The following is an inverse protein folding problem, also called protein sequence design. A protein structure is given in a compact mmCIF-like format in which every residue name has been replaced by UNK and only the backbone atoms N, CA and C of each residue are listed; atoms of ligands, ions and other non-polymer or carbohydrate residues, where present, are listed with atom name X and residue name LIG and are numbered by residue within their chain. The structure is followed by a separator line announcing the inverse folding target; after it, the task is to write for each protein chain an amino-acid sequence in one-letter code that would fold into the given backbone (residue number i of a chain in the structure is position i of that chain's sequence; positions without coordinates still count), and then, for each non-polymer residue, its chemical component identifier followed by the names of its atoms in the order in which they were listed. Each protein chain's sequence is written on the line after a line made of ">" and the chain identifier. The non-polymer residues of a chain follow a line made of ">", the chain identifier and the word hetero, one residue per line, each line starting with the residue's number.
data_IF_777197675574
#
_entry.id   IF_777197675574
#
_cell.length_a   1.000
_cell.length_b   1.000
_cell.length_c   1.000
_cell.angle_alpha   90.00
_cell.angle_beta   90.00
_cell.angle_gamma   90.00
#
_symmetry.space_group_name_H-M   'P 1'
#
loop_
_entity.id
_entity.type
_entity.pdbx_description
1 polymer ?
#
# COMPACT_ATOMS: atom_id res chain seq x y z
N UNK A 1 3.59 0.80 -15.72
CA UNK A 1 3.92 -0.18 -14.77
C UNK A 1 3.93 -1.70 -15.04
N UNK A 2 5.01 -2.37 -15.18
CA UNK A 2 4.91 -3.95 -15.07
C UNK A 2 5.04 -4.58 -13.46
N UNK A 3 4.24 -5.65 -13.09
CA UNK A 3 4.61 -6.11 -11.60
C UNK A 3 4.49 -7.59 -11.92
N UNK A 4 5.22 -8.13 -11.68
CA UNK A 4 5.69 -9.79 -11.39
C UNK A 4 5.24 -10.40 -10.37
N UNK A 5 5.00 -11.37 -9.96
CA UNK A 5 4.28 -11.86 -8.38
C UNK A 5 4.55 -13.25 -8.47
N UNK A 6 5.31 -13.49 -7.64
CA UNK A 6 5.63 -15.09 -7.09
C UNK A 6 4.85 -15.38 -5.93
N UNK A 7 3.89 -16.00 -6.06
CA UNK A 7 3.05 -16.78 -5.72
C UNK A 7 2.58 -18.44 -5.69
N UNK A 8 2.14 -18.99 -4.49
CA UNK A 8 1.73 -20.34 -4.67
C UNK A 8 0.62 -20.51 -4.83
N UNK A 9 -0.33 -19.25 -4.88
CA UNK A 9 -1.73 -18.48 -5.10
C UNK A 9 -2.08 -17.78 -6.23
N UNK A 10 -1.95 -18.26 -7.14
CA UNK A 10 -1.66 -16.73 -7.96
C UNK A 10 -3.20 -16.29 -8.25
N UNK A 11 -4.50 -17.25 -8.18
CA UNK A 11 -5.84 -16.90 -8.23
C UNK A 11 -5.96 -15.72 -6.85
N UNK A 12 -5.53 -15.67 -6.34
CA UNK A 12 -6.21 -14.70 -5.18
C UNK A 12 -5.45 -12.65 -5.73
N UNK A 13 -5.11 -13.11 -6.95
CA UNK A 13 -4.60 -11.49 -7.43
C UNK A 13 -5.50 -11.55 -8.01
N UNK A 14 -6.87 -11.84 -8.55
CA UNK A 14 -7.91 -12.02 -9.71
C UNK A 14 -8.85 -10.41 -8.19
N UNK A 15 -8.91 -10.76 -7.53
CA UNK A 15 -9.50 -9.76 -6.68
C UNK A 15 -9.27 -8.47 -6.86
N UNK A 16 -7.78 -7.89 -7.42
CA UNK A 16 -7.08 -6.66 -7.92
C UNK A 16 -6.94 -6.82 -9.19
N UNK A 17 -6.75 -7.65 -10.39
CA UNK A 17 -6.44 -7.58 -11.67
C UNK A 17 -8.13 -7.96 -12.26
N UNK A 18 -9.10 -7.73 -11.93
CA UNK A 18 -10.33 -8.49 -12.22
C UNK A 18 -11.29 -6.80 -11.75
N UNK A 19 -11.02 -6.26 -10.68
CA UNK A 19 -11.68 -5.50 -10.06
C UNK A 19 -11.34 -3.89 -9.51
N UNK A 20 -12.19 -2.88 -9.46
CA UNK A 20 -11.87 -1.65 -8.88
C UNK A 20 -10.87 -0.46 -9.70
N UNK A 21 -9.94 0.14 -8.91
CA UNK A 21 -9.23 0.70 -9.83
C UNK A 21 -8.04 -0.30 -10.52
N UNK A 22 -7.88 -0.92 -9.69
CA UNK A 22 -6.32 -1.52 -10.27
C UNK A 22 -6.94 -2.44 -11.64
N UNK A 23 -8.39 -3.47 -11.66
CA UNK A 23 -8.58 -3.86 -12.39
C UNK A 23 -8.84 -2.99 -13.88
N UNK A 24 -9.69 -1.84 -13.90
CA UNK A 24 -9.36 -0.94 -14.71
C UNK A 24 -8.07 -0.70 -15.46
N UNK A 25 -7.24 -0.25 -14.33
CA UNK A 25 -5.93 -0.06 -15.11
C UNK A 25 -5.16 -0.76 -15.85
N UNK A 26 -5.42 -2.33 -15.30
CA UNK A 26 -5.06 -3.44 -16.11
C UNK A 26 -5.46 -3.83 -17.22
N UNK A 27 -7.18 -3.30 -17.53
CA UNK A 27 -7.42 -3.48 -18.77
C UNK A 27 -7.28 -2.51 -19.59
N UNK A 28 -6.63 -1.02 -19.20
CA UNK A 28 -6.25 -0.11 -20.22
C UNK A 28 -4.98 -0.29 -20.36
N UNK A 29 -4.33 -1.14 -20.39
CA UNK A 29 -2.46 -1.46 -20.22
C UNK A 29 -2.02 -0.20 -19.20
N UNK A 30 -2.37 0.06 -18.45
CA UNK A 30 -1.62 1.12 -17.37
C UNK A 30 -1.09 0.44 -16.50
N UNK A 31 -1.48 -0.78 -16.29
CA UNK A 31 -0.78 -1.87 -15.25
C UNK A 31 -0.78 -3.19 -16.22
N UNK A 32 1.05 -3.49 -16.23
CA UNK A 32 0.16 -5.17 -16.61
C UNK A 32 1.16 -6.00 -15.18
N UNK A 33 0.17 -6.83 -14.90
CA UNK A 33 0.24 -8.01 -13.88
C UNK A 33 0.68 -9.15 -14.11
N UNK A 34 1.26 -10.11 -13.83
CA UNK A 34 1.72 -11.39 -14.21
C UNK A 34 2.24 -12.18 -13.30
N UNK A 35 2.15 -13.54 -13.19
CA UNK A 35 1.67 -13.95 -11.81
C UNK A 35 2.81 -15.78 -12.40
N UNK A 36 3.94 -16.18 -11.52
CA UNK A 36 4.69 -17.47 -11.45
C UNK A 36 4.23 -18.34 -9.79
N UNK A 37 4.00 -19.13 -10.55
CA UNK A 37 3.27 -20.17 -9.49
C UNK A 37 4.82 -21.29 -9.46
N UNK A 38 5.72 -20.81 -7.82
CA UNK A 38 7.04 -22.07 -7.71
C UNK A 38 6.77 -23.59 -8.07
N UNK A 39 5.45 -24.11 -8.23
CA UNK A 39 5.00 -25.24 -8.24
C UNK A 39 5.34 -25.36 -9.59
N UNK A 40 5.21 -24.36 -10.86
CA UNK A 40 5.23 -24.98 -12.11
C UNK A 40 6.96 -25.45 -12.60
N UNK A 41 7.59 -24.85 -11.69
CA UNK A 41 9.03 -24.87 -11.55
C UNK A 41 9.70 -26.15 -11.06
N UNK A 42 8.87 -27.00 -10.53
CA UNK A 42 8.94 -28.15 -9.11
C UNK A 42 9.50 -29.53 -10.76
N UNK A 43 10.52 -29.90 -10.07
CA UNK A 43 11.11 -31.61 -11.09
C UNK A 43 9.99 -33.03 -10.56
N UNK A 44 9.73 -32.71 -9.60
CA UNK A 44 8.98 -34.10 -8.93
C UNK A 44 7.74 -34.09 -9.33
N UNK A 45 7.23 -35.44 -8.94
CA UNK A 45 6.24 -35.58 -9.61
C UNK A 45 4.39 -34.89 -8.53
N UNK A 46 4.62 -34.84 -7.22
CA UNK A 46 4.02 -34.03 -6.30
C UNK A 46 3.68 -32.58 -6.10
N UNK A 47 5.33 -32.12 -7.04
CA UNK A 47 5.36 -30.41 -7.23
C UNK A 47 5.40 -30.07 -5.75
N UNK A 48 6.65 -30.61 -5.08
CA UNK A 48 6.71 -30.37 -3.77
C UNK A 48 7.26 -28.94 -3.98
N UNK A 49 6.88 -27.88 -3.07
CA UNK A 49 7.49 -26.59 -2.77
C UNK A 49 7.74 -26.28 -1.37
N UNK A 50 7.71 -26.99 -0.48
CA UNK A 50 8.08 -26.92 0.72
C UNK A 50 9.36 -28.00 0.82
N UNK A 51 9.96 -27.64 2.70
CA UNK A 51 10.70 -28.74 2.84
C UNK A 51 10.67 -28.11 4.81
N UNK A 52 11.52 -29.17 5.36
CA UNK A 52 12.03 -28.91 6.72
C UNK A 52 13.12 -27.94 6.95
N UNK A 53 12.80 -26.56 8.48
CA UNK A 53 13.77 -26.37 8.38
C UNK A 53 15.39 -27.30 9.02
N UNK A 54 16.41 -26.53 8.66
CA UNK A 54 17.81 -26.99 9.11
C UNK A 54 17.21 -26.80 10.71
N UNK A 55 18.18 -27.35 11.67
CA UNK A 55 17.92 -27.35 12.85
C UNK A 55 16.54 -27.85 13.88
N UNK A 56 15.65 -27.93 13.03
CA UNK A 56 14.40 -28.45 13.41
C UNK A 56 13.36 -27.37 13.46
N UNK A 57 12.48 -27.39 14.44
CA UNK A 57 11.37 -26.49 14.61
C UNK A 57 9.92 -27.38 14.13
N UNK A 58 9.07 -26.23 14.75
CA UNK A 58 7.50 -26.61 13.37
C UNK A 58 7.45 -25.90 12.30
N UNK A 59 6.24 -26.30 11.46
CA UNK A 59 6.26 -25.76 10.19
C UNK A 59 7.49 -25.97 9.02
N UNK A 60 7.36 -25.40 8.26
CA UNK A 60 8.26 -25.54 6.72
C UNK A 60 9.14 -24.43 6.63
N UNK A 61 9.68 -24.39 4.94
CA UNK A 61 9.81 -23.52 4.13
C UNK A 61 9.70 -23.54 3.25
N UNK A 62 9.61 -22.35 2.04
CA UNK A 62 9.76 -22.46 0.34
C UNK A 62 10.86 -23.18 0.57
N UNK A 63 11.12 -24.33 -0.53
CA UNK A 63 11.77 -24.93 -0.88
C UNK A 63 12.38 -24.00 -1.65
N UNK A 64 14.40 -23.84 -2.12
CA UNK A 64 15.29 -22.73 -2.49
C UNK A 64 15.12 -23.15 -3.90
N UNK A 65 14.66 -24.20 -4.69
CA UNK A 65 15.09 -24.34 -6.16
C UNK A 65 13.89 -23.91 -6.92
N UNK A 66 12.47 -24.50 -6.76
CA UNK A 66 11.31 -23.73 -7.67
C UNK A 66 11.34 -22.40 -6.88
N UNK A 67 11.62 -21.46 -6.05
CA UNK A 67 11.53 -20.13 -6.00
C UNK A 67 12.25 -19.30 -6.54
N UNK A 68 13.72 -19.49 -6.69
CA UNK A 68 14.79 -19.39 -7.69
C UNK A 68 14.49 -19.35 -9.28
N UNK A 69 13.96 -20.18 -9.43
CA UNK A 69 13.59 -20.41 -11.02
C UNK A 69 12.53 -19.90 -11.27
N UNK A 70 11.51 -19.27 -10.69
CA UNK A 70 10.50 -18.57 -10.50
C UNK A 70 10.30 -17.02 -10.77
N UNK A 71 11.61 -16.48 -9.86
CA UNK A 71 11.93 -15.62 -9.97
C UNK A 71 13.00 -15.32 -10.87
N UNK A 72 13.84 -16.30 -11.16
CA UNK A 72 14.58 -16.13 -12.61
C UNK A 72 13.57 -15.65 -13.95
N UNK A 73 12.70 -16.72 -14.37
CA UNK A 73 11.76 -16.57 -15.01
C UNK A 73 10.77 -15.10 -15.21
N UNK A 74 10.34 -14.95 -13.99
CA UNK A 74 10.14 -13.10 -13.79
C UNK A 74 10.89 -12.70 -14.26
N UNK A 75 12.39 -12.18 -13.66
CA UNK A 75 13.18 -11.25 -14.09
C UNK A 75 13.39 -11.37 -15.88
N UNK A 76 13.38 -12.47 -16.17
CA UNK A 76 13.67 -12.87 -17.71
C UNK A 76 12.45 -11.84 -18.39
N UNK A 77 11.40 -12.34 -17.90
CA UNK A 77 10.18 -11.98 -18.38
C UNK A 77 10.29 -10.20 -18.46
N UNK A 78 10.18 -9.38 -17.44
CA UNK A 78 10.76 -7.90 -17.46
C UNK A 78 11.60 -7.74 -17.73
N UNK A 79 12.94 -8.35 -18.05
CA UNK A 79 14.10 -7.64 -18.58
C UNK A 79 14.70 -6.81 -17.61
N UNK A 80 15.77 -6.08 -18.23
CA UNK A 80 16.65 -4.98 -17.27
C UNK A 80 15.90 -4.23 -16.66
N UNK A 81 16.26 -4.39 -15.02
CA UNK A 81 15.82 -3.21 -14.20
C UNK A 81 14.52 -3.14 -13.30
N UNK A 82 13.94 -4.64 -13.12
CA UNK A 82 13.16 -5.03 -12.32
C UNK A 82 13.68 -4.98 -11.04
N UNK A 83 13.08 -4.75 -10.03
CA UNK A 83 13.48 -4.71 -8.29
C UNK A 83 12.71 -5.78 -8.11
N UNK A 84 13.82 -6.46 -7.61
CA UNK A 84 12.47 -8.18 -5.99
C UNK A 84 12.42 -7.75 -4.89
N UNK A 85 11.40 -7.47 -4.99
CA UNK A 85 10.38 -6.88 -2.91
C UNK A 85 10.44 -8.50 -2.87
N UNK A 86 10.63 -8.91 -1.53
CA UNK A 86 10.23 -9.46 -0.37
C UNK A 86 9.20 -9.44 0.47
N UNK A 87 8.41 -9.87 0.89
CA UNK A 87 7.08 -9.13 1.98
C UNK A 87 7.33 -9.76 2.70
N UNK A 88 7.53 -9.44 3.70
CA UNK A 88 8.16 -10.05 4.86
C UNK A 88 7.79 -9.14 6.56
N UNK A 89 7.28 -9.82 7.22
CA UNK A 89 7.48 -8.83 8.75
C UNK A 89 8.44 -8.09 9.22
N UNK A 90 9.86 -8.69 8.60
CA UNK A 90 11.44 -7.91 9.06
C UNK A 90 11.69 -6.98 8.13
N UNK A 91 10.83 -6.47 7.02
CA UNK A 91 10.94 -5.83 6.51
C UNK A 91 10.84 -4.18 6.68
N UNK A 92 11.44 -3.39 5.86
CA UNK A 92 11.06 -2.02 6.02
C UNK A 92 9.69 -1.30 6.33
N UNK A 93 9.43 -0.99 6.67
CA UNK A 93 7.89 -0.59 7.34
C UNK A 93 7.15 -0.14 5.50
N UNK A 94 6.32 -0.47 5.28
CA UNK A 94 5.17 0.53 4.03
C UNK A 94 5.05 1.58 4.67
N UNK A 95 5.11 2.82 3.81
CA UNK A 95 4.31 4.15 4.53
C UNK A 95 4.14 4.41 3.19
N UNK A 96 3.38 6.27 2.91
CA UNK A 96 3.03 6.63 1.95
C UNK A 96 4.40 7.16 1.23
N UNK A 97 5.54 7.43 2.08
CA UNK A 97 6.63 7.76 1.40
C UNK A 97 7.39 6.85 0.61
N UNK A 98 7.58 5.49 1.64
CA UNK A 98 7.58 4.23 0.97
C UNK A 98 6.72 3.74 -0.73
N UNK A 99 5.61 3.93 -0.61
CA UNK A 99 4.70 3.84 -1.80
C UNK A 99 5.35 4.54 -3.02
N UNK A 100 5.26 5.74 -2.64
CA UNK A 100 5.88 6.64 -3.90
C UNK A 100 7.19 6.58 -4.20
N UNK A 101 8.08 5.89 -3.37
CA UNK A 101 9.39 5.66 -3.78
C UNK A 101 9.58 4.48 -4.44
N UNK A 102 8.67 3.67 -4.23
CA UNK A 102 7.76 2.04 -5.17
C UNK A 102 7.35 2.46 -6.53
N UNK A 103 6.78 3.31 -6.42
CA UNK A 103 6.14 4.10 -7.55
C UNK A 103 7.06 4.66 -8.73
N UNK A 104 7.94 4.95 -8.44
CA UNK A 104 9.12 5.56 -9.52
C UNK A 104 9.47 4.24 -10.25
N UNK A 105 9.90 3.35 -10.11
CA UNK A 105 10.09 1.93 -10.45
C UNK A 105 8.91 1.44 -11.56
N UNK A 106 9.58 1.50 -12.91
CA UNK A 106 8.58 0.51 -13.84
C UNK A 106 8.25 -0.50 -13.97
N UNK A 107 9.28 -1.16 -13.48
CA UNK A 107 8.91 -2.71 -12.89
C UNK A 107 9.32 -3.23 -11.68
N UNK A 108 8.47 -3.93 -11.02
CA UNK A 108 8.77 -4.84 -9.57
C UNK A 108 8.61 -6.09 -10.15
N UNK A 109 9.55 -7.20 -9.19
CA UNK A 109 8.56 -8.86 -8.72
C UNK A 109 8.75 -8.60 -7.65
N UNK A 110 7.43 -9.11 -6.96
CA UNK A 110 6.88 -9.17 -5.79
C UNK A 110 6.75 -10.48 -4.88
N UNK A 111 7.67 -10.90 -4.32
CA UNK A 111 7.77 -12.32 -3.73
C UNK A 111 6.70 -11.98 -2.57
N UNK A 112 5.93 -13.35 -2.63
CA UNK A 112 4.73 -13.52 -1.22
C UNK A 112 5.36 -15.25 -1.00
N UNK A 113 5.70 -14.83 0.22
CA UNK A 113 6.07 -15.76 1.06
C UNK A 113 5.04 -16.44 1.90
N UNK A 114 5.44 -17.97 1.92
CA UNK A 114 4.33 -19.25 2.78
C UNK A 114 5.05 -19.70 3.74
N UNK A 115 4.21 -20.49 4.56
CA UNK A 115 5.10 -21.21 5.79
C UNK A 115 5.73 -20.52 6.37
N UNK A 116 6.78 -21.01 6.75
CA UNK A 116 7.17 -20.09 7.79
C UNK A 116 8.53 -19.06 7.29
N UNK A 117 8.48 -19.15 5.82
CA UNK A 117 9.86 -18.31 5.07
C UNK A 117 9.93 -18.53 4.00
N UNK A 118 10.76 -17.91 3.46
CA UNK A 118 11.91 -18.41 2.51
C UNK A 118 13.35 -18.75 2.78
N UNK A 119 13.97 -19.56 2.44
CA UNK A 119 15.80 -19.74 2.72
C UNK A 119 16.24 -18.15 2.75
N UNK A 120 16.94 -17.97 3.98
CA UNK A 120 17.91 -17.12 3.51
C UNK A 120 18.75 -16.47 2.78
N UNK A 121 18.97 -17.69 1.91
CA UNK A 121 20.56 -17.48 1.02
C UNK A 121 19.70 -16.63 -0.36
N UNK A 122 18.30 -17.11 -0.38
CA UNK A 122 17.15 -16.21 -1.05
C UNK A 122 17.05 -15.26 -1.38
N UNK A 123 16.67 -15.01 -0.21
CA UNK A 123 17.02 -13.57 0.31
C UNK A 123 18.16 -12.63 -0.11
N UNK A 124 19.13 -13.51 0.58
CA UNK A 124 20.99 -12.70 0.07
C UNK A 124 21.11 -12.91 -1.03
N UNK A 125 20.80 -13.32 -2.30
CA UNK A 125 20.96 -13.38 -3.55
C UNK A 125 20.02 -12.90 -4.60
N UNK A 126 18.77 -13.01 -4.39
CA UNK A 126 17.58 -12.59 -5.20
C UNK A 126 16.64 -11.51 -4.65
N UNK A 127 16.77 -11.35 -3.56
CA UNK A 127 15.78 -10.45 -2.93
C UNK A 127 16.98 -8.60 -3.13
N UNK A 128 16.08 -7.34 -3.71
CA UNK A 128 16.71 -6.38 -3.45
C UNK A 128 16.41 -5.41 -2.58
N UNK A 129 15.01 -5.46 -1.66
CA UNK A 129 14.71 -5.13 -0.35
C UNK A 129 13.49 -5.76 0.26
N UNK A 130 12.92 -5.92 1.16
CA UNK A 130 12.22 -6.52 2.07
C UNK A 130 11.56 -5.12 2.48
N UNK A 131 9.90 -5.76 2.47
CA UNK A 131 8.80 -4.52 2.82
C UNK A 131 8.14 -5.33 3.55
N UNK A 132 7.45 -4.35 4.67
CA UNK A 132 6.29 -5.35 5.78
C UNK A 132 5.11 -4.46 6.00
N UNK A 133 4.07 -4.57 5.89
CA UNK A 133 2.46 -3.63 5.63
C UNK A 133 2.08 -3.60 7.33
N UNK A 134 3.17 -3.89 8.08
CA UNK A 134 2.77 -3.22 9.59
C UNK A 134 3.50 -4.68 10.60
N UNK A 135 3.65 -4.45 12.23
CA UNK A 135 3.84 -5.14 12.81
C UNK A 135 2.84 -6.32 13.43
N UNK A 136 2.78 -6.94 12.70
CA UNK A 136 1.25 -8.32 12.64
C UNK A 136 1.56 -9.01 11.73
N UNK A 137 1.38 -10.89 11.77
CA UNK A 137 1.80 -12.27 10.99
C UNK A 137 0.68 -12.62 10.78
N UNK A 138 0.59 -12.36 8.87
CA UNK A 138 -0.07 -12.85 8.31
C UNK A 138 0.09 -14.26 7.70
N UNK A 139 -0.89 -15.30 7.18
CA UNK A 139 -0.56 -16.41 6.68
C UNK A 139 0.31 -16.83 5.93
N UNK A 140 0.35 -15.48 4.74
CA UNK A 140 1.40 -15.71 3.40
C UNK A 140 1.35 -13.75 2.65
N UNK A 141 1.97 -13.81 2.06
CA UNK A 141 2.60 -13.17 1.46
C UNK A 141 1.51 -12.06 0.49
N UNK A 142 0.96 -12.78 -0.29
CA UNK A 142 0.39 -12.52 -0.68
C UNK A 142 -1.17 -11.51 -0.66
N UNK A 143 -1.72 -11.40 0.50
CA UNK A 143 -2.34 -10.01 0.40
C UNK A 143 -1.07 -8.92 1.01
N UNK A 144 -0.26 -9.01 1.68
CA UNK A 144 0.79 -7.82 1.78
C UNK A 144 1.12 -7.28 0.10
N UNK A 145 1.44 -8.06 -1.23
CA UNK A 145 1.55 -8.08 -2.58
C UNK A 145 0.54 -7.27 -3.16
N UNK A 146 -0.84 -7.50 -2.56
CA UNK A 146 -2.19 -7.04 -3.18
C UNK A 146 -1.63 -5.49 -2.69
N UNK A 147 -1.81 -5.20 -1.36
CA UNK A 147 -2.01 -4.37 -0.63
C UNK A 147 -1.11 -2.66 -1.53
N UNK A 148 0.18 -3.55 -1.43
CA UNK A 148 1.31 -2.61 -2.50
C UNK A 148 1.17 -2.24 -3.63
N UNK A 149 0.48 -3.45 -4.39
CA UNK A 149 -0.11 -3.22 -5.70
C UNK A 149 -1.12 -2.06 -5.48
N UNK A 150 -1.80 -2.24 -5.39
CA UNK A 150 -3.15 -1.49 -5.09
C UNK A 150 -2.44 0.10 -4.72
N UNK A 151 -1.87 0.31 -3.49
CA UNK A 151 -1.40 1.64 -3.03
C UNK A 151 -0.20 2.41 -4.41
N UNK A 152 0.49 1.43 -4.77
CA UNK A 152 1.69 1.84 -5.85
C UNK A 152 1.01 2.40 -7.11
N UNK A 153 -0.45 1.45 -7.17
CA UNK A 153 -1.30 1.56 -8.46
C UNK A 153 -1.70 3.32 -8.97
N UNK A 154 -2.30 3.38 -7.67
CA UNK A 154 -2.55 4.76 -7.47
C UNK A 154 -1.75 6.10 -7.84
N UNK A 155 -0.55 6.10 -7.63
CA UNK A 155 0.44 6.46 -7.73
C UNK A 155 0.31 6.73 -9.42
N UNK A 156 0.47 6.00 -10.34
CA UNK A 156 0.51 5.46 -12.01
C UNK A 156 -0.24 6.62 -12.52
N UNK A 157 0.38 7.51 -13.34
CA UNK A 157 -0.59 8.55 -13.98
C UNK A 157 -1.92 7.67 -14.66
N UNK A 158 -2.85 8.09 -14.40
CA UNK A 158 -4.11 7.59 -15.68
C UNK A 158 -4.82 7.00 -15.31
N UNK A 159 -4.54 5.94 -13.82
CA UNK A 159 -5.07 4.81 -12.95
C UNK A 159 -6.09 5.93 -12.14
N UNK A 160 -6.51 6.83 -11.48
CA UNK A 160 -6.95 7.29 -11.15
C UNK A 160 -7.60 8.44 -12.25
N UNK A 161 -9.25 8.83 -12.19
CA UNK A 161 -9.97 9.24 -12.83
C UNK A 161 -9.35 11.15 -12.53
N UNK A 162 -9.38 11.31 -11.10
CA UNK A 162 -8.62 12.68 -10.82
C UNK A 162 -7.43 12.58 -9.91
N UNK A 163 -6.04 12.72 -10.36
CA UNK A 163 -5.25 12.70 -10.01
C UNK A 163 -4.86 13.57 -8.75
N UNK A 164 -5.75 14.50 -8.32
CA UNK A 164 -5.83 15.48 -7.60
C UNK A 164 -6.36 14.53 -6.57
N UNK A 165 -7.62 13.37 -6.37
CA UNK A 165 -7.72 12.75 -5.44
C UNK A 165 -6.45 11.83 -4.87
N UNK A 166 -4.79 11.60 -5.46
CA UNK A 166 -4.10 11.28 -4.81
C UNK A 166 -3.05 11.90 -4.19
N UNK A 167 -3.38 13.33 -4.48
CA UNK A 167 -2.42 14.51 -4.22
C UNK A 167 -3.20 15.05 -2.74
N UNK A 168 -4.69 14.80 -2.52
CA UNK A 168 -4.87 14.96 -1.18
C UNK A 168 -5.52 14.53 -0.22
N UNK A 169 -5.07 13.07 -0.58
CA UNK A 169 -5.47 11.74 0.54
C UNK A 169 -4.20 11.85 1.47
N UNK A 170 -4.62 11.13 3.32
CA UNK A 170 -3.80 11.30 3.82
C UNK A 170 -2.29 11.10 3.47
N UNK A 171 -1.61 11.33 4.31
CA UNK A 171 -0.19 11.22 4.62
C UNK A 171 0.54 12.05 3.41
N UNK A 172 -0.07 12.50 2.17
CA UNK A 172 0.86 12.87 0.77
C UNK A 172 1.07 14.26 1.65
N UNK A 173 0.68 14.96 2.62
CA UNK A 173 1.07 16.30 2.85
C UNK A 173 1.42 15.79 4.66
N UNK A 174 1.57 14.86 5.15
CA UNK A 174 1.82 14.69 6.37
C UNK A 174 0.40 14.67 6.80
N UNK A 175 -0.50 14.91 6.55
CA UNK A 175 -1.54 15.23 7.39
C UNK A 175 -2.68 14.18 7.11
N UNK A 176 -3.54 13.95 8.11
CA UNK A 176 -5.10 13.34 7.70
C UNK A 176 -5.89 13.84 6.75
N UNK A 177 -6.58 13.51 6.05
CA UNK A 177 -7.42 14.27 5.49
C UNK A 177 -8.55 14.35 6.06
N UNK A 178 -9.33 15.67 5.83
CA UNK A 178 -10.47 15.99 6.15
C UNK A 178 -11.68 15.43 6.54
N UNK A 179 -13.16 15.66 7.14
CA UNK A 179 -14.29 14.40 6.87
C UNK A 179 -14.73 14.94 5.42
N UNK A 180 -15.15 14.31 5.25
CA UNK A 180 -16.18 13.92 4.25
C UNK A 180 -17.78 13.83 4.06
N UNK A 181 -18.37 14.61 3.60
CA UNK A 181 -20.02 14.72 3.43
C UNK A 181 -20.72 14.04 1.67
N UNK A 182 -21.49 13.43 2.02
CA UNK A 182 -22.59 13.60 1.09
C UNK A 182 -24.02 13.61 1.58
N UNK A 183 -24.87 13.82 0.71
CA UNK A 183 -26.26 13.64 0.32
C UNK A 183 -26.86 12.37 1.11
N UNK A 184 -27.92 12.96 2.28
CA UNK A 184 -28.62 14.33 1.89
C UNK A 184 -27.56 15.45 3.15
N UNK A 185 -28.25 17.02 2.53
CA UNK A 185 -27.42 17.38 3.53
C UNK A 185 -27.77 17.84 5.11
N UNK A 186 -29.15 16.93 5.49
CA UNK A 186 -29.63 16.91 7.25
C UNK A 186 -29.71 15.50 7.12
N UNK A 187 -29.16 14.75 8.04
CA UNK A 187 -29.38 13.22 8.61
C UNK A 187 -29.32 13.30 9.95
N UNK A 188 -30.64 12.61 10.42
CA UNK A 188 -30.87 12.83 11.96
C UNK A 188 -30.71 14.20 12.96
N UNK A 189 -31.07 15.09 12.48
CA UNK A 189 -30.50 15.94 13.18
C UNK A 189 -28.96 16.72 13.18
N UNK A 190 -28.38 16.28 12.07
CA UNK A 190 -26.86 16.52 11.45
C UNK A 190 -26.76 16.90 10.67
N UNK A 191 -26.40 18.42 10.41
CA UNK A 191 -26.19 18.76 9.32
C UNK A 191 -25.00 18.62 8.48
N UNK A 192 -24.79 18.75 7.04
CA UNK A 192 -23.36 19.03 6.39
C UNK A 192 -22.50 20.42 6.96
N UNK A 193 -21.62 21.36 7.32
CA UNK A 193 -21.32 22.10 7.54
C UNK A 193 -21.05 23.05 6.82
N UNK A 194 -22.19 24.01 7.30
CA UNK A 194 -22.17 25.24 6.49
C UNK A 194 -21.24 25.78 5.31
N UNK A 195 -19.77 25.63 5.95
CA UNK A 195 -18.28 25.83 5.03
C UNK A 195 -18.28 25.62 4.16
N UNK A 196 -19.12 23.96 3.67
CA UNK A 196 -18.98 23.15 2.55
C UNK A 196 -20.07 23.40 1.63
N UNK A 197 -21.42 24.47 2.13
CA UNK A 197 -22.27 24.38 1.25
C UNK A 197 -22.54 25.87 0.98
N UNK A 198 -21.11 26.60 1.44
CA UNK A 198 -21.36 28.66 0.79
C UNK A 198 -20.63 28.62 -0.20
N UNK A 199 -20.43 27.46 -1.41
CA UNK A 199 -19.72 28.16 -2.81
C UNK A 199 -18.95 28.91 -2.63
N UNK A 200 -17.91 29.50 -1.48
CA UNK A 200 -16.81 30.05 -1.67
C UNK A 200 -15.91 28.98 -0.81
N UNK A 201 -14.80 28.73 -2.45
CA UNK A 201 -13.63 28.00 -2.51
C UNK A 201 -12.62 28.63 -1.23
N UNK A 202 -12.41 29.39 -0.92
CA UNK A 202 -11.37 30.05 -0.06
C UNK A 202 -12.33 29.33 1.12
N UNK A 203 -12.94 29.53 2.09
CA UNK A 203 -13.75 29.02 3.07
C UNK A 203 -13.73 27.67 3.40
N UNK A 204 -14.17 27.08 1.99
CA UNK A 204 -14.30 25.64 1.63
C UNK A 204 -12.78 25.29 2.08
N UNK A 205 -11.84 25.56 1.56
CA UNK A 205 -10.47 25.53 1.74
C UNK A 205 -10.18 25.40 2.85
N UNK A 206 -9.85 26.37 3.73
CA UNK A 206 -9.64 26.76 5.09
C UNK A 206 -10.50 25.75 6.01
N UNK A 207 -11.73 25.58 5.76
CA UNK A 207 -12.11 24.63 7.09
C UNK A 207 -11.62 23.13 6.50
N UNK A 208 -11.36 22.81 5.47
CA UNK A 208 -10.85 21.29 4.65
C UNK A 208 -9.24 21.23 5.69
N UNK A 209 -8.64 22.22 5.67
CA UNK A 209 -7.25 22.86 6.06
C UNK A 209 -7.24 22.57 7.64
N UNK A 210 -8.24 22.98 8.40
CA UNK A 210 -8.55 23.28 9.53
C UNK A 210 -8.72 21.93 10.24
N UNK A 211 -9.92 21.11 9.07
CA UNK A 211 -9.82 19.80 9.78
C UNK A 211 -9.13 18.49 9.91
N UNK A 212 -8.41 18.61 8.68
CA UNK A 212 -7.19 18.08 8.50
C UNK A 212 -6.13 17.89 9.62
N UNK A 213 -5.88 19.19 10.61
CA UNK A 213 -4.56 19.59 11.35
C UNK A 213 -5.29 18.88 12.61
N UNK A 214 -6.54 19.31 13.04
CA UNK A 214 -7.27 19.28 14.44
C UNK A 214 -7.38 17.42 14.10
N UNK A 215 -7.86 16.61 13.16
CA UNK A 215 -7.74 15.55 12.75
C UNK A 215 -6.39 14.90 13.23
N UNK A 216 -5.56 14.87 12.62
CA UNK A 216 -3.81 14.74 12.87
C UNK A 216 -3.80 14.79 14.17
N UNK A 217 -3.50 16.01 14.57
CA UNK A 217 -3.57 16.31 16.46
C UNK A 217 -4.36 15.82 17.05
N UNK A 218 -5.72 14.93 17.09
CA UNK A 218 -6.39 13.87 17.95
C UNK A 218 -5.98 12.66 17.64
N UNK A 219 -5.92 12.36 16.15
CA UNK A 219 -5.73 11.09 16.47
C UNK A 219 -4.22 10.27 16.10
N UNK A 220 -3.26 11.27 15.59
CA UNK A 220 -2.01 11.39 14.68
C UNK A 220 -0.58 12.02 15.29
N UNK A 221 -1.01 12.79 16.71
CA UNK A 221 0.00 13.42 17.20
C UNK A 221 0.98 13.71 16.71
N UNK A 222 2.00 12.65 16.67
CA UNK A 222 3.08 11.91 16.05
C UNK A 222 3.56 12.89 14.55
N UNK A 223 2.44 12.84 14.29
CA UNK A 223 2.50 13.53 12.62
C UNK A 223 2.67 14.89 12.48
N UNK A 224 1.91 15.72 13.13
CA UNK A 224 1.80 16.76 13.71
C UNK A 224 3.24 17.36 14.43
N UNK A 225 3.44 16.81 14.95
CA UNK A 225 4.98 16.78 15.58
C UNK A 225 6.32 17.22 15.17
N UNK A 226 6.02 15.93 13.72
CA UNK A 226 7.14 15.90 12.65
C UNK A 226 7.14 17.01 11.51
N UNK A 227 5.64 17.68 11.54
CA UNK A 227 5.79 19.01 10.42
C UNK A 227 6.32 20.40 10.48
N UNK A 228 6.85 20.97 10.14
CA UNK A 228 6.88 22.35 10.12
C UNK A 228 5.56 23.16 9.73
N UNK A 229 4.78 23.92 10.50
CA UNK A 229 3.29 23.94 10.31
C UNK A 229 4.00 25.54 9.59
N UNK A 230 2.77 26.34 8.88
CA UNK A 230 3.01 27.49 8.42
C UNK A 230 2.15 28.15 9.12
N UNK A 231 1.79 29.83 9.64
CA UNK A 231 1.14 30.57 9.75
C UNK A 231 0.04 30.18 10.41
N UNK A 232 -0.59 30.57 8.80
CA UNK A 232 -1.91 30.02 8.68
C UNK A 232 -1.70 28.27 9.24
N UNK A 233 -1.48 27.55 9.11
CA UNK A 233 -1.87 26.09 9.50
C UNK A 233 -1.83 25.92 11.03
N UNK A 234 -0.82 26.86 11.90
CA UNK A 234 -0.70 27.21 13.15
C UNK A 234 -2.12 27.62 13.80
N UNK A 235 -2.49 28.62 13.34
CA UNK A 235 -3.58 29.52 13.40
C UNK A 235 -4.85 28.62 13.77
N UNK A 236 -4.83 27.59 12.11
CA UNK A 236 -6.16 26.88 12.01
C UNK A 236 -5.73 25.71 13.05
N UNK A 237 -4.63 25.17 13.52
CA UNK A 237 -4.88 23.94 14.41
C UNK A 237 -5.50 24.95 16.07
N UNK A 238 -4.78 25.56 16.13
CA UNK A 238 -5.43 26.36 17.56
C UNK A 238 -6.70 27.21 17.54
N UNK A 239 -7.29 27.35 16.70
CA UNK A 239 -8.78 27.51 16.11
C UNK A 239 -9.33 26.45 16.25
N UNK A 240 -9.21 25.29 15.98
CA UNK A 240 -9.76 23.37 15.87
C UNK A 240 -9.69 23.56 18.01
N UNK A 241 -8.46 23.34 18.02
CA UNK A 241 -7.93 23.03 19.76
C UNK A 241 -9.35 23.67 20.72
N UNK A 242 -9.36 25.22 20.51
CA UNK A 242 -10.10 25.90 21.48
C UNK A 242 -11.68 25.57 21.00
N UNK A 243 -12.14 25.29 19.76
CA UNK A 243 -13.41 24.34 19.84
C UNK A 243 -13.93 23.54 20.43
N UNK A 244 -12.69 22.55 20.41
CA UNK A 244 -13.01 21.11 20.85
C UNK A 244 -13.17 21.20 22.01
N UNK A 245 -12.41 21.90 22.94
CA UNK A 245 -12.19 22.54 24.39
C UNK A 245 -13.72 22.84 24.81
N UNK A 246 -14.09 23.81 24.08
CA UNK A 246 -15.51 24.50 24.74
C UNK A 246 -16.47 23.54 24.40
N UNK A 247 -16.52 22.74 23.68
CA UNK A 247 -17.57 21.53 22.99
C UNK A 247 -17.72 20.94 24.38
N UNK A 248 -16.53 20.51 25.20
CA UNK A 248 -16.46 19.16 26.24
C UNK A 248 -16.80 20.20 27.00
N UNK A 249 -17.74 21.63 27.61
CA UNK A 249 -17.53 21.92 28.87
C UNK A 249 -19.73 22.43 28.79
#
# INVERSE_FOLDING_TARGET
>A
MWIGVISLFPEMFRAITEHGVTGRAVKSGLLQIECWNPREFTHDKHRTVDDRPYGGGPGMLMMVQPLRDAIHAAKQAAGDGAKVIYLSPQGRKLTQAGVTELATNQKLILVAGRYEGIDERVIQTEVDEEWSIGDYVLSGGELPAMTLIDAVSRLVPGVLGDQASAEQDSFTDGLLDHPHYTRPELLDGLAVPEALTSGNHEVIRRWRLKQSLGRTWQRRPELINNLALTDEQELLLAEYVREVRDSVK
#
